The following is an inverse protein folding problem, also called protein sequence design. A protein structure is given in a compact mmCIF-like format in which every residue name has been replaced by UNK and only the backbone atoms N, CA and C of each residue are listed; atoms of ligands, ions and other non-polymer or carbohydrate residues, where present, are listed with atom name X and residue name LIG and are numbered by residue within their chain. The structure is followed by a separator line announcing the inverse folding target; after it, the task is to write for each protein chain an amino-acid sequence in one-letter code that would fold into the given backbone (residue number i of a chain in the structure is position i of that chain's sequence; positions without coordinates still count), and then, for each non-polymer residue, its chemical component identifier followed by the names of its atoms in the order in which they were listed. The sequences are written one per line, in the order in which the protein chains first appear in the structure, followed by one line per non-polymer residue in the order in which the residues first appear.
data_IF_473367443688
#
_entry.id   IF_473367443688
#
_cell.length_a   1.000
_cell.length_b   1.000
_cell.length_c   1.000
_cell.angle_alpha   90.00
_cell.angle_beta   90.00
_cell.angle_gamma   90.00
#
_symmetry.space_group_name_H-M   'P 1'
#
loop_
_entity.id
_entity.type
_entity.pdbx_description
1 polymer ?
#
# COMPACT_ATOMS: atom_id res chain seq x y z
N UNK A 1 8.22 11.72 -10.45
CA UNK A 1 7.65 10.76 -11.69
C UNK A 1 6.53 10.39 -11.89
N UNK A 2 6.04 9.72 -10.74
CA UNK A 2 4.31 8.90 -10.22
C UNK A 2 3.60 10.52 -9.97
N UNK A 3 4.07 11.78 -9.98
CA UNK A 3 3.33 13.27 -9.76
C UNK A 3 2.48 13.40 -10.83
N UNK A 4 2.73 13.20 -12.03
CA UNK A 4 2.48 13.21 -13.34
C UNK A 4 1.09 12.60 -13.53
N UNK A 5 0.64 11.78 -13.06
CA UNK A 5 -0.18 10.28 -13.93
C UNK A 5 -1.78 10.53 -12.98
N UNK A 6 -2.33 11.82 -12.67
CA UNK A 6 -3.65 11.39 -11.84
C UNK A 6 -4.24 10.96 -12.91
N UNK A 7 -4.33 10.37 -13.82
CA UNK A 7 -5.55 9.09 -14.50
C UNK A 7 -5.15 7.82 -14.21
N UNK A 8 -4.01 7.72 -13.06
CA UNK A 8 -3.46 6.39 -13.31
C UNK A 8 -4.31 5.71 -12.37
N UNK A 9 -4.80 4.49 -13.45
CA UNK A 9 -5.88 3.57 -12.15
C UNK A 9 -5.35 2.44 -11.65
N UNK A 10 -4.32 1.96 -12.05
CA UNK A 10 -3.72 0.73 -11.96
C UNK A 10 -1.83 0.66 -11.48
N UNK A 11 -1.32 1.06 -10.87
CA UNK A 11 0.40 0.60 -10.84
C UNK A 11 0.80 -0.58 -9.92
N UNK A 12 1.72 -0.92 -11.31
CA UNK A 12 2.44 -2.43 -10.59
C UNK A 12 4.05 -2.25 -10.82
N UNK A 13 4.62 -2.75 -9.71
CA UNK A 13 5.89 -2.22 -9.59
C UNK A 13 6.60 -3.47 -9.33
N UNK A 14 7.41 -3.97 -9.57
CA UNK A 14 7.75 -5.80 -9.97
C UNK A 14 9.66 -5.46 -10.34
N UNK A 15 9.83 -5.83 -8.89
CA UNK A 15 11.27 -6.28 -8.59
C UNK A 15 13.10 -5.52 -8.89
N UNK A 16 12.23 -4.00 -8.68
CA UNK A 16 12.77 -2.92 -8.64
C UNK A 16 13.94 -3.09 -8.17
N UNK A 17 15.41 -3.09 -8.49
CA UNK A 17 16.80 -3.26 -8.30
C UNK A 17 17.41 -2.33 -6.79
N UNK A 18 17.69 -2.40 -5.94
CA UNK A 18 17.81 -1.87 -5.00
C UNK A 18 16.55 -0.41 -4.40
N UNK A 19 15.47 -1.09 -4.52
CA UNK A 19 14.03 -0.25 -4.35
C UNK A 19 13.11 -0.95 -3.10
N UNK A 20 13.11 -0.29 -2.10
CA UNK A 20 12.15 -0.98 -1.21
C UNK A 20 11.38 -0.32 -0.92
N UNK A 21 10.06 -0.97 -0.51
CA UNK A 21 8.47 -0.36 0.14
C UNK A 21 8.64 0.02 0.95
N UNK A 22 8.74 1.26 1.58
CA UNK A 22 9.16 1.68 2.66
C UNK A 22 7.88 2.81 2.76
N UNK A 23 7.89 3.35 4.39
CA UNK A 23 7.21 3.93 4.88
C UNK A 23 6.26 5.25 4.49
N UNK A 24 7.42 5.94 3.84
CA UNK A 24 7.58 7.17 2.84
C UNK A 24 7.10 6.68 1.63
N UNK A 25 7.15 5.77 1.08
CA UNK A 25 6.33 5.49 -0.11
C UNK A 25 5.20 4.93 -0.22
N UNK A 26 4.95 4.29 0.93
CA UNK A 26 3.47 4.02 0.97
C UNK A 26 2.17 5.21 1.23
N UNK A 27 2.93 6.64 2.00
CA UNK A 27 2.45 7.15 2.16
C UNK A 27 2.40 8.50 1.32
N UNK A 28 3.34 8.29 -0.05
CA UNK A 28 2.64 9.04 -1.08
C UNK A 28 1.60 8.09 -1.96
N UNK A 29 0.84 6.83 -1.12
CA UNK A 29 -0.54 6.60 -1.85
C UNK A 29 -1.44 7.35 -1.30
N UNK A 30 -1.03 7.86 -0.05
CA UNK A 30 -2.26 8.50 1.10
C UNK A 30 -2.53 9.93 -0.13
N UNK A 31 -4.08 10.27 0.45
CA UNK A 31 -4.66 11.48 -0.46
C UNK A 31 -4.60 12.46 0.71
N UNK A 32 -3.56 13.44 0.83
CA UNK A 32 -3.09 14.33 1.31
C UNK A 32 -4.40 15.41 2.20
N UNK A 33 -5.11 14.87 2.88
CA UNK A 33 -6.16 15.21 3.55
C UNK A 33 -5.91 16.02 4.88
N UNK A 34 -4.79 15.94 5.32
CA UNK A 34 -4.47 16.79 6.27
C UNK A 34 -3.34 18.16 6.40
N UNK A 35 -2.66 18.73 5.40
CA UNK A 35 -1.75 19.79 5.07
C UNK A 35 -1.91 20.53 4.60
N UNK A 36 -1.34 22.09 4.82
CA UNK A 36 -1.22 23.48 4.21
C UNK A 36 -0.58 23.32 2.81
N UNK A 37 -0.91 24.30 2.06
CA UNK A 37 0.13 25.03 1.16
C UNK A 37 0.91 24.13 -0.37
N UNK A 38 1.81 23.03 0.43
CA UNK A 38 2.62 22.38 -0.16
C UNK A 38 2.61 21.18 -0.13
N UNK A 39 1.06 20.61 -0.70
CA UNK A 39 0.38 19.42 -0.87
C UNK A 39 1.02 18.15 -1.47
N UNK A 40 1.43 16.95 -0.88
CA UNK A 40 1.87 16.41 -1.54
C UNK A 40 1.13 15.76 -2.56
N UNK A 41 1.63 15.22 -4.15
CA UNK A 41 0.87 14.23 -4.75
C UNK A 41 1.04 13.26 -4.57
N UNK A 42 -0.80 12.78 -5.13
CA UNK A 42 -1.40 11.68 -4.38
C UNK A 42 -1.63 10.73 -5.68
N UNK A 43 -1.63 9.70 -5.78
CA UNK A 43 -2.48 9.06 -6.95
C UNK A 43 -4.29 8.89 -6.78
N UNK A 44 -4.93 9.93 -6.85
CA UNK A 44 -6.16 10.18 -6.81
C UNK A 44 -6.92 8.77 -7.41
N UNK A 45 -6.66 8.17 -8.40
CA UNK A 45 -7.74 7.13 -9.59
C UNK A 45 -7.09 5.56 -9.52
N UNK A 46 -5.78 5.46 -8.72
CA UNK A 46 -5.37 4.19 -7.88
C UNK A 46 -6.41 3.68 -7.64
N UNK A 47 -6.74 2.38 -8.14
CA UNK A 47 -7.74 1.20 -7.84
C UNK A 47 -6.69 0.03 -7.87
N UNK A 48 -6.04 -0.27 -8.45
CA UNK A 48 -4.86 -1.29 -8.28
C UNK A 48 -3.37 -1.22 -7.83
N UNK A 49 -3.18 -1.86 -6.86
CA UNK A 49 -1.38 -1.43 -6.63
C UNK A 49 -1.11 -2.82 -6.55
N UNK A 50 -0.10 -2.89 -7.46
CA UNK A 50 0.74 -4.64 -7.04
C UNK A 50 2.38 -3.98 -6.81
N UNK A 51 2.59 -4.60 -5.68
CA UNK A 51 4.19 -4.41 -5.67
C UNK A 51 4.87 -5.76 -5.58
N UNK A 52 5.78 -6.19 -6.07
CA UNK A 52 6.57 -7.66 -6.00
C UNK A 52 8.09 -7.05 -5.35
N UNK A 53 8.91 -7.51 -4.11
CA UNK A 53 9.97 -6.51 -3.80
C UNK A 53 10.44 -6.69 -2.48
N UNK A 54 11.46 -5.96 -1.62
CA UNK A 54 11.52 -5.83 -1.13
C UNK A 54 10.76 -4.88 -0.25
N UNK A 55 9.92 -5.18 1.26
CA UNK A 55 9.18 -3.88 2.06
C UNK A 55 9.85 -3.55 2.93
N UNK A 56 9.62 -2.41 3.50
CA UNK A 56 10.33 -2.12 5.07
C UNK A 56 9.63 -0.67 5.63
N UNK A 57 8.09 -1.29 5.24
CA UNK A 57 7.11 -0.21 5.57
C UNK A 57 6.61 -0.65 7.09
N UNK A 58 6.39 -0.24 8.01
CA UNK A 58 5.22 -0.37 9.20
C UNK A 58 3.81 -1.02 9.22
N UNK A 59 3.62 -2.01 9.75
CA UNK A 59 2.37 -2.85 9.09
C UNK A 59 1.15 -1.56 9.52
N UNK A 60 1.54 -0.55 10.41
CA UNK A 60 0.85 0.66 11.03
C UNK A 60 0.39 1.62 9.76
N UNK A 61 1.29 2.12 9.12
CA UNK A 61 1.74 2.94 8.26
C UNK A 61 0.99 2.12 6.73
N UNK A 62 1.05 1.03 6.54
CA UNK A 62 0.10 0.39 5.26
C UNK A 62 -1.67 1.08 5.75
N UNK A 63 -2.14 0.35 7.01
CA UNK A 63 -3.18 0.00 7.37
C UNK A 63 -3.97 2.00 7.41
N UNK A 64 -3.14 3.04 8.16
CA UNK A 64 -3.19 4.29 7.79
C UNK A 64 -3.44 4.67 6.67
N UNK A 65 -2.98 3.87 5.74
CA UNK A 65 -2.68 4.27 4.13
C UNK A 65 -4.46 3.95 3.87
N UNK A 66 -4.40 2.88 3.75
CA UNK A 66 -5.55 2.25 3.46
C UNK A 66 -6.88 2.86 4.15
N UNK A 67 -6.35 2.91 5.50
CA UNK A 67 -7.99 3.90 5.64
C UNK A 67 -8.10 5.19 5.69
N UNK A 68 -7.11 6.05 5.23
CA UNK A 68 -7.02 7.32 4.57
C UNK A 68 -7.85 7.44 3.39
N UNK A 69 -7.16 6.69 2.14
CA UNK A 69 -7.74 6.10 1.15
C UNK A 69 -9.38 5.85 0.92
N UNK A 70 -10.07 5.18 1.93
CA UNK A 70 -10.98 4.55 2.23
C UNK A 70 -12.05 5.97 2.48
N UNK A 71 -11.57 6.87 3.61
CA UNK A 71 -12.10 7.78 3.76
C UNK A 71 -12.52 8.92 2.82
N UNK A 72 -11.35 9.01 2.11
CA UNK A 72 -11.67 9.99 0.74
C UNK A 72 -11.92 9.89 -0.22
N UNK A 73 -12.49 8.89 -0.52
CA UNK A 73 -13.17 7.53 -1.32
C UNK A 73 -14.75 8.25 -1.29
N UNK A 74 -15.01 7.62 0.31
CA UNK A 74 -16.58 8.40 0.77
C UNK A 74 -16.98 9.91 0.96
N UNK A 75 -15.84 10.36 1.03
CA UNK A 75 -16.51 12.22 1.20
C UNK A 75 -17.05 12.72 0.14
N UNK A 76 -16.69 12.38 -1.21
CA UNK A 76 -16.55 13.07 -2.12
C UNK A 76 -18.02 12.66 -3.14
N UNK A 77 -19.33 11.75 -2.06
CA UNK A 77 -20.39 12.01 -2.45
C UNK A 77 -21.45 12.75 -2.92
N UNK A 78 -20.93 14.24 -2.06
CA UNK A 78 -22.11 15.34 -2.46
C UNK A 78 -22.15 15.74 -4.05
N UNK A 79 -23.11 15.87 -4.76
CA UNK A 79 -23.01 16.19 -5.99
C UNK A 79 -22.59 17.24 -6.83
N UNK A 80 -21.93 16.42 -8.47
CA UNK A 80 -21.25 17.39 -9.24
C UNK A 80 -19.88 17.15 -9.48
N UNK A 81 -18.96 16.17 -8.63
CA UNK A 81 -17.56 16.41 -8.99
C UNK A 81 -17.61 14.55 -9.21
N UNK A 82 -16.70 13.98 -9.90
CA UNK A 82 -16.49 12.72 -10.51
C UNK A 82 -16.60 11.72 -9.18
N UNK A 83 -17.03 10.63 -9.31
CA UNK A 83 -16.72 10.10 -7.70
C UNK A 83 -15.02 9.32 -8.11
N UNK A 84 -14.38 9.74 -7.22
CA UNK A 84 -12.93 9.46 -6.72
C UNK A 84 -13.04 7.56 -6.79
N UNK A 85 -12.73 6.74 -7.39
CA UNK A 85 -13.00 5.21 -7.05
C UNK A 85 -11.94 4.69 -5.88
N UNK A 86 -12.41 4.22 -4.77
CA UNK A 86 -11.10 3.87 -4.06
C UNK A 86 -10.90 2.88 -4.77
N UNK A 87 -9.53 2.41 -3.79
CA UNK A 87 -8.39 1.48 -4.10
C UNK A 87 -9.21 0.26 -3.59
N UNK A 88 -9.24 -0.85 -5.26
CA UNK A 88 -10.19 -1.80 -4.80
C UNK A 88 -9.16 -3.54 -4.55
N UNK A 89 -8.17 -3.26 -5.01
CA UNK A 89 -6.97 -4.23 -5.37
C UNK A 89 -5.44 -3.87 -4.59
N UNK A 90 -4.86 -4.57 -3.74
CA UNK A 90 -3.65 -4.43 -3.10
C UNK A 90 -3.14 -5.78 -3.37
N UNK A 91 -2.04 -6.04 -3.76
CA UNK A 91 -1.52 -7.36 -4.37
C UNK A 91 0.27 -6.64 -3.51
N UNK A 92 0.60 -7.75 -2.66
CA UNK A 92 1.73 -7.35 -2.22
C UNK A 92 3.01 -8.42 -2.45
N UNK A 93 3.68 -9.03 -3.11
CA UNK A 93 4.43 -9.97 -3.14
C UNK A 93 6.52 -9.41 -2.49
N UNK A 94 5.99 -9.62 -1.21
CA UNK A 94 7.80 -9.17 -0.82
C UNK A 94 8.55 -10.11 -0.51
N UNK A 95 9.75 -10.30 -0.70
CA UNK A 95 11.09 -11.19 -0.77
C UNK A 95 11.75 -11.10 0.37
N UNK A 96 11.58 -10.31 1.16
CA UNK A 96 12.34 -10.32 2.72
C UNK A 96 11.84 -10.55 3.48
N UNK A 97 12.45 -11.64 4.22
CA UNK A 97 11.77 -12.94 5.23
C UNK A 97 11.33 -11.92 6.45
N UNK A 98 12.48 -11.12 6.72
CA UNK A 98 12.33 -9.90 8.13
C UNK A 98 11.51 -9.17 8.16
N UNK A 99 10.63 -9.15 7.35
CA UNK A 99 9.59 -8.10 7.36
C UNK A 99 8.56 -8.55 8.63
N UNK A 100 8.24 -9.85 8.77
CA UNK A 100 7.72 -10.37 9.70
C UNK A 100 8.25 -10.74 11.32
N UNK A 101 9.29 -9.67 11.09
CA UNK A 101 10.10 -10.83 12.17
C UNK A 101 11.20 -9.21 13.00
N UNK A 102 11.47 -8.59 11.97
CA UNK A 102 12.08 -7.09 12.49
C UNK A 102 10.75 -5.78 12.72
N UNK A 103 11.30 -5.18 14.37
CA UNK A 103 10.02 -4.37 14.77
C UNK A 103 8.76 -4.59 14.79
N UNK A 104 8.22 -5.64 13.98
CA UNK A 104 7.03 -6.09 13.81
C UNK A 104 6.79 -7.92 14.95
N UNK A 105 8.01 -8.20 15.42
CA UNK A 105 8.93 -8.99 16.23
C UNK A 105 6.85 -9.08 17.27
N UNK A 106 6.30 -8.30 18.26
CA UNK A 106 5.14 -8.11 18.80
C UNK A 106 4.12 -9.01 17.86
N UNK A 107 3.94 -10.59 18.45
CA UNK A 107 3.06 -10.72 17.71
C UNK A 107 1.52 -10.75 17.92
N UNK A 108 1.14 -9.54 18.51
CA UNK A 108 0.00 -8.96 18.87
C UNK A 108 -0.04 -7.73 17.64
N UNK A 109 1.04 -7.30 17.35
CA UNK A 109 0.78 -6.20 15.96
C UNK A 109 0.91 -6.65 15.18
N UNK A 110 1.04 -7.99 14.49
CA UNK A 110 0.90 -8.79 13.45
C UNK A 110 -0.51 -9.14 13.42
N UNK A 111 -0.99 -10.06 14.62
CA UNK A 111 -2.30 -9.97 15.15
C UNK A 111 -3.19 -8.98 14.84
N UNK A 112 -3.39 -7.67 15.17
CA UNK A 112 -4.15 -6.80 15.28
C UNK A 112 -3.59 -6.06 13.48
N UNK A 113 -3.02 -6.64 12.72
CA UNK A 113 -2.79 -5.96 11.90
C UNK A 113 -3.46 -6.82 10.64
N UNK A 114 -3.44 -8.02 10.52
CA UNK A 114 -4.40 -8.77 10.31
C UNK A 114 -5.75 -8.68 10.54
N UNK A 115 -6.47 -8.52 11.72
CA UNK A 115 -7.62 -8.30 12.10
C UNK A 115 -8.12 -7.00 11.52
N UNK A 116 -7.36 -5.83 11.75
CA UNK A 116 -7.42 -4.97 10.87
C UNK A 116 -7.88 -4.85 9.06
N UNK A 117 -7.03 -5.73 8.35
CA UNK A 117 -6.90 -6.08 7.40
C UNK A 117 -8.16 -6.60 6.69
N UNK A 118 -8.54 -7.69 7.75
CA UNK A 118 -10.14 -8.39 7.25
C UNK A 118 -11.26 -7.65 7.64
N UNK A 119 -10.80 -7.00 8.47
CA UNK A 119 -11.82 -5.44 8.46
C UNK A 119 -11.94 -4.36 7.06
N UNK A 120 -11.15 -4.14 6.84
CA UNK A 120 -11.22 -3.16 5.50
C UNK A 120 -11.13 -4.00 4.32
N UNK A 121 -10.95 -5.59 3.98
CA UNK A 121 -11.42 -6.66 2.78
C UNK A 121 -13.17 -6.20 2.91
N UNK A 122 -13.95 -6.40 4.19
CA UNK A 122 -15.28 -6.08 4.01
C UNK A 122 -15.68 -5.07 3.57
N UNK A 123 -15.10 -3.89 3.20
CA UNK A 123 -15.73 -2.90 2.81
C UNK A 123 -15.26 -2.75 1.21
N UNK A 124 -14.84 -3.53 0.86
CA UNK A 124 -14.92 -4.34 -0.62
C UNK A 124 -13.43 -3.67 -0.91
N UNK A 125 -12.47 -4.01 -0.14
CA UNK A 125 -10.73 -3.93 -0.39
C UNK A 125 -10.17 -5.37 -0.68
N UNK A 126 -9.58 -5.81 -1.65
CA UNK A 126 -9.05 -6.92 -1.83
C UNK A 126 -7.41 -7.08 -1.43
N UNK A 127 -7.46 -7.14 -0.46
CA UNK A 127 -5.74 -7.23 0.09
C UNK A 127 -5.01 -7.98 -0.16
N UNK A 128 -3.91 -8.86 -0.77
CA UNK A 128 -2.89 -9.81 -0.82
C UNK A 128 -1.75 -9.59 -0.40
N UNK A 129 -1.01 -10.35 0.64
CA UNK A 129 0.34 -9.63 1.29
C UNK A 129 0.93 -11.36 1.31
N UNK A 130 1.48 -11.47 0.52
CA UNK A 130 2.27 -12.85 0.14
C UNK A 130 3.92 -12.94 0.39
N UNK A 131 5.03 -13.78 1.17
CA UNK A 131 6.01 -13.96 1.08
C UNK A 131 6.38 -14.45 -0.03
N UNK A 132 7.06 -14.41 -0.81
CA UNK A 132 8.15 -15.06 -1.89
C UNK A 132 9.19 -15.89 -1.33
N UNK A 133 9.33 -17.04 -1.06
CA UNK A 133 10.54 -18.14 -1.07
C UNK A 133 11.02 -17.63 -2.06
N UNK A 134 12.26 -16.48 -1.94
CA UNK A 134 13.21 -16.44 -3.19
C UNK A 134 14.20 -18.07 -2.82
N UNK A 135 14.22 -19.00 -3.70
CA UNK A 135 15.04 -19.92 -3.70
C UNK A 135 16.35 -19.26 -3.52
N UNK A 136 17.01 -18.96 -2.56
CA UNK A 136 18.84 -18.80 -3.03
C UNK A 136 18.98 -19.52 -4.15
N UNK A 137 19.22 -18.58 -5.50
CA UNK A 137 20.16 -19.01 -6.37
C UNK A 137 21.40 -18.78 -6.31
N UNK A 138 21.98 -19.55 -5.22
CA UNK A 138 23.31 -19.82 -4.58
C UNK A 138 23.56 -21.75 -4.81
N UNK A 139 23.83 -21.62 -5.71
CA UNK A 139 24.06 -23.13 -6.20
C UNK A 139 24.94 -23.28 -7.68
N UNK A 140 25.51 -21.88 -8.14
CA UNK A 140 26.85 -21.65 -9.11
C UNK A 140 27.84 -20.97 -8.55
N UNK A 141 29.17 -21.29 -8.78
CA UNK A 141 29.73 -22.48 -8.75
C UNK A 141 30.64 -23.23 -7.56
#
# INVERSE_FOLDING_TARGET
MLESLPALEQLSLDSLPHFSLSDFTISKLDPSIRQAADAKPFLPNLKEFKFRGHIKFLPTSLIAMLKERLLYSQRNTSDNVPSIEGLRIMDITYQNREWGHSDGSDTNVLRDFHRQMMSLSSLGLTLDIVWEDTKDEHSVA
#
